data_IF_915813190803
#
_entry.id   IF_915813190803
#
_cell.length_a   1.000
_cell.length_b   1.000
_cell.length_c   1.000
_cell.angle_alpha   90.00
_cell.angle_beta   90.00
_cell.angle_gamma   90.00
#
_symmetry.space_group_name_H-M   'P 1'
#
loop_
_entity.id
_entity.type
_entity.pdbx_description
1 polymer ?
#
# COMPACT_ATOMS: atom_id res chain seq x y z
N UNK A 1 10.25 12.92 29.51
CA UNK A 1 11.64 13.92 30.12
C UNK A 1 12.27 14.13 28.50
N UNK A 2 13.24 14.76 28.05
CA UNK A 2 13.86 14.92 27.13
C UNK A 2 14.62 13.87 26.24
N UNK A 3 14.75 13.31 27.27
CA UNK A 3 15.46 11.44 26.68
C UNK A 3 14.59 10.88 26.29
N UNK A 4 12.97 10.72 26.75
CA UNK A 4 12.15 9.95 25.77
C UNK A 4 11.74 10.59 24.95
N UNK A 5 11.41 12.06 24.69
CA UNK A 5 11.27 12.85 23.21
C UNK A 5 12.34 12.40 22.02
N UNK A 6 13.44 12.04 22.51
CA UNK A 6 14.71 11.80 21.90
C UNK A 6 14.34 10.08 21.09
N UNK A 7 14.18 9.22 21.89
CA UNK A 7 13.63 7.60 21.76
C UNK A 7 12.81 7.75 21.05
N UNK A 8 11.65 8.01 21.34
CA UNK A 8 10.44 8.07 20.56
C UNK A 8 10.83 8.76 19.13
N UNK A 9 11.23 9.81 19.19
CA UNK A 9 11.76 10.05 17.58
C UNK A 9 12.31 9.22 16.77
N UNK A 10 13.39 8.53 17.39
CA UNK A 10 14.46 7.80 16.82
C UNK A 10 13.47 6.20 16.46
N UNK A 11 12.86 5.82 17.31
CA UNK A 11 11.48 4.53 17.59
C UNK A 11 10.67 4.54 15.87
N UNK A 12 9.81 5.90 16.13
CA UNK A 12 9.31 6.35 14.43
C UNK A 12 10.31 6.65 13.21
N UNK A 13 11.21 6.80 13.23
CA UNK A 13 12.24 7.71 12.30
C UNK A 13 12.83 5.93 11.48
N UNK A 14 12.81 5.27 12.96
CA UNK A 14 13.40 3.60 12.43
C UNK A 14 11.86 2.65 11.20
N UNK A 15 11.14 2.96 12.20
CA UNK A 15 10.14 2.33 11.55
C UNK A 15 9.41 3.06 9.95
N UNK A 16 9.56 4.18 9.86
CA UNK A 16 9.16 4.58 8.89
C UNK A 16 10.20 4.08 7.75
N UNK A 17 11.11 4.06 8.11
CA UNK A 17 12.56 3.36 7.35
C UNK A 17 12.69 2.62 7.18
N UNK A 18 11.93 1.66 7.90
CA UNK A 18 11.55 -0.18 7.58
C UNK A 18 11.06 -0.91 7.40
N UNK A 19 9.60 -0.07 6.95
CA UNK A 19 8.29 -1.00 7.16
C UNK A 19 7.67 0.37 5.75
N UNK A 20 7.15 -0.01 5.07
CA UNK A 20 6.08 0.19 3.97
C UNK A 20 4.69 1.08 4.68
N UNK A 21 4.85 2.00 4.57
CA UNK A 21 3.41 3.32 5.09
C UNK A 21 2.30 2.66 5.03
N UNK A 22 2.16 2.16 3.83
CA UNK A 22 0.70 2.07 3.23
C UNK A 22 0.48 0.15 3.62
N UNK A 23 1.11 -0.32 3.11
CA UNK A 23 0.93 -2.11 3.57
C UNK A 23 1.82 -2.52 4.87
N UNK A 24 2.49 -2.01 5.46
CA UNK A 24 2.85 -2.03 6.33
C UNK A 24 3.90 -3.76 6.68
N UNK A 25 4.40 -3.69 5.30
CA UNK A 25 5.26 -4.84 5.06
C UNK A 25 6.77 -4.20 5.16
N UNK A 26 7.41 -5.12 6.23
CA UNK A 26 8.94 -4.45 6.05
C UNK A 26 9.51 -4.44 4.78
N UNK A 27 10.94 -3.79 4.82
CA UNK A 27 11.56 -3.76 3.70
C UNK A 27 12.62 -5.06 3.23
N UNK A 28 12.74 -6.32 4.07
CA UNK A 28 13.55 -7.16 4.36
C UNK A 28 12.23 -8.08 3.03
N UNK A 29 11.20 -8.38 3.52
CA UNK A 29 10.25 -9.13 2.25
C UNK A 29 11.06 -8.84 1.26
N UNK A 30 11.06 -7.49 0.72
CA UNK A 30 10.93 -7.26 -0.70
C UNK A 30 12.30 -7.41 -0.88
N UNK A 31 13.21 -7.28 -0.22
CA UNK A 31 14.78 -7.42 -0.81
C UNK A 31 15.04 -8.92 -0.39
N UNK A 32 14.15 -9.95 -0.23
CA UNK A 32 14.18 -11.43 -0.30
C UNK A 32 13.47 -11.83 -1.36
N UNK A 33 12.44 -11.08 -2.02
CA UNK A 33 11.97 -11.39 -2.76
C UNK A 33 12.81 -11.41 -3.81
N UNK A 34 12.69 -12.38 -5.13
CA UNK A 34 13.04 -12.80 -6.24
C UNK A 34 13.27 -11.47 -7.45
N UNK A 35 12.16 -10.87 -7.52
CA UNK A 35 11.98 -9.60 -8.19
C UNK A 35 12.84 -8.52 -7.87
N UNK A 36 12.93 -8.06 -9.66
CA UNK A 36 14.11 -7.35 -9.32
C UNK A 36 14.44 -5.79 -9.26
N UNK A 37 12.96 -5.23 -8.48
CA UNK A 37 12.23 -4.09 -8.08
C UNK A 37 12.96 -3.35 -6.65
N UNK A 38 12.97 -4.30 -6.10
CA UNK A 38 12.87 -3.87 -4.62
C UNK A 38 12.26 -3.35 -3.63
N UNK A 39 12.29 -2.49 -2.64
CA UNK A 39 11.99 -2.06 -1.92
C UNK A 39 11.93 -0.43 -2.08
N UNK A 40 12.33 0.01 -2.64
CA UNK A 40 12.96 1.44 -3.34
C UNK A 40 11.74 1.74 -4.05
N UNK A 41 11.64 0.50 -5.69
CA UNK A 41 10.02 0.58 -6.28
C UNK A 41 9.15 0.82 -6.15
N UNK A 42 9.09 -0.47 -4.56
CA UNK A 42 7.66 -0.50 -3.87
C UNK A 42 7.29 0.96 -2.98
N UNK A 43 7.89 1.45 -2.80
CA UNK A 43 7.23 2.99 -1.84
C UNK A 43 7.37 4.08 -3.11
N UNK A 44 7.76 4.01 -4.18
CA UNK A 44 7.91 5.23 -5.32
C UNK A 44 7.09 4.58 -6.18
N UNK A 45 6.62 3.84 -6.60
CA UNK A 45 5.88 2.96 -7.91
C UNK A 45 5.12 2.73 -7.27
N UNK A 46 4.84 1.56 -6.40
CA UNK A 46 3.44 0.69 -6.04
C UNK A 46 2.67 1.90 -5.20
N UNK A 47 3.41 1.98 -4.02
CA UNK A 47 2.78 2.19 -2.85
C UNK A 47 3.22 3.46 -2.52
N UNK A 48 3.31 4.72 -3.27
CA UNK A 48 3.51 5.72 -3.33
C UNK A 48 2.65 6.81 -2.36
N UNK A 49 3.06 7.34 -1.52
CA UNK A 49 2.12 8.27 -0.45
C UNK A 49 1.07 8.71 -1.33
N UNK A 50 1.82 10.09 -1.96
CA UNK A 50 1.44 10.81 -2.51
C UNK A 50 -0.06 10.32 -3.44
N UNK A 51 0.28 9.18 -4.51
CA UNK A 51 -0.55 9.05 -4.81
C UNK A 51 -1.96 8.91 -4.29
N UNK A 52 -2.08 8.04 -2.96
CA UNK A 52 -3.46 7.89 -2.41
C UNK A 52 -3.52 9.38 -1.82
N UNK A 53 -2.99 10.72 -1.72
CA UNK A 53 -3.45 11.48 -1.51
C UNK A 53 -4.46 12.72 -2.03
N UNK A 54 -3.48 11.94 -3.38
CA UNK A 54 -4.17 12.41 -4.65
C UNK A 54 -5.56 11.57 -4.85
N UNK A 55 -5.75 10.36 -4.63
CA UNK A 55 -6.85 9.67 -5.14
C UNK A 55 -8.19 10.47 -4.39
N UNK A 56 -8.05 10.61 -2.69
CA UNK A 56 -8.98 11.29 -2.07
C UNK A 56 -9.40 12.33 -2.45
N UNK A 57 -8.13 13.74 -3.08
CA UNK A 57 -8.12 14.67 -3.48
C UNK A 57 -9.54 14.55 -5.27
N UNK A 58 -8.92 13.89 -5.72
CA UNK A 58 -9.30 13.57 -6.80
C UNK A 58 -11.28 12.75 -6.81
N UNK A 59 -11.32 11.96 -6.09
CA UNK A 59 -12.49 11.14 -5.72
C UNK A 59 -13.81 12.38 -5.43
N UNK A 60 -13.06 13.24 -4.48
CA UNK A 60 -13.92 14.27 -3.78
C UNK A 60 -14.03 15.15 -5.17
N UNK A 61 -12.63 15.42 -5.53
CA UNK A 61 -12.95 16.48 -6.32
C UNK A 61 -14.58 16.35 -7.99
N UNK A 62 -14.46 15.32 -8.11
CA UNK A 62 -15.05 14.79 -9.22
C UNK A 62 -16.60 14.10 -8.71
N UNK A 63 -16.57 14.06 -7.52
CA UNK A 63 -18.40 13.90 -6.94
C UNK A 63 -18.76 15.19 -6.84
N UNK A 64 -18.29 16.16 -6.68
CA UNK A 64 -18.43 17.76 -6.92
C UNK A 64 -19.24 18.24 -8.20
N UNK A 65 -18.13 18.18 -8.89
CA UNK A 65 -18.10 18.35 -10.54
C UNK A 65 -18.86 17.54 -11.65
N UNK A 66 -18.60 16.30 -11.43
CA UNK A 66 -18.79 15.44 -12.33
C UNK A 66 -19.60 13.91 -11.94
N UNK A 67 -20.46 13.58 -10.92
CA UNK A 67 -20.74 12.75 -9.89
C UNK A 67 -21.26 11.24 -11.15
N UNK A 68 -21.55 11.81 -12.06
CA UNK A 68 -22.49 10.96 -13.31
C UNK A 68 -21.20 9.95 -14.12
N UNK A 69 -19.54 10.36 -14.08
CA UNK A 69 -18.91 9.95 -14.81
C UNK A 69 -17.63 9.30 -13.74
N UNK A 70 -18.80 8.69 -12.83
CA UNK A 70 -17.31 7.78 -12.20
C UNK A 70 -17.67 6.04 -12.77
N UNK A 71 -16.13 5.86 -12.74
CA UNK A 71 -15.81 4.59 -12.76
C UNK A 71 -16.14 3.22 -12.19
N UNK A 72 -16.78 2.20 -12.73
CA UNK A 72 -16.62 1.28 -11.39
C UNK A 72 -16.05 1.46 -9.94
N UNK A 73 -14.76 1.12 -10.25
CA UNK A 73 -13.81 1.52 -9.21
C UNK A 73 -14.14 2.45 -8.28
N UNK A 74 -13.99 3.42 -8.84
CA UNK A 74 -14.16 5.08 -8.52
C UNK A 74 -15.32 5.34 -7.80
N UNK A 75 -16.48 4.68 -8.20
CA UNK A 75 -17.63 4.85 -7.37
C UNK A 75 -17.44 3.78 -5.82
N UNK A 76 -17.01 2.68 -6.14
CA UNK A 76 -16.61 1.96 -5.38
C UNK A 76 -16.00 2.75 -3.99
N UNK A 77 -14.77 3.52 -4.42
CA UNK A 77 -13.88 4.25 -3.27
C UNK A 77 -14.94 5.61 -2.80
N UNK A 78 -15.90 6.18 -3.87
CA UNK A 78 -16.51 7.28 -3.20
C UNK A 78 -17.26 6.54 -2.39
N UNK A 79 -18.23 5.55 -2.62
CA UNK A 79 -18.86 4.66 -1.44
C UNK A 79 -18.06 4.84 -0.21
N UNK A 80 -16.98 4.24 -0.55
CA UNK A 80 -16.30 3.94 1.16
C UNK A 80 -15.83 5.46 1.58
N UNK A 81 -15.06 6.25 0.91
CA UNK A 81 -14.95 7.65 1.40
C UNK A 81 -16.40 8.52 2.35
N UNK A 82 -17.61 7.97 1.43
CA UNK A 82 -18.48 8.66 2.18
C UNK A 82 -18.99 7.92 3.33
N UNK A 83 -18.76 6.84 3.79
CA UNK A 83 -19.07 5.47 4.66
C UNK A 83 -18.54 6.40 6.17
N UNK A 84 -17.53 7.72 5.81
CA UNK A 84 -16.61 7.74 6.75
C UNK A 84 -14.91 6.79 7.27
N UNK A 85 -14.47 7.21 8.27
CA UNK A 85 -13.16 7.01 8.50
C UNK A 85 -12.73 5.55 8.82
N UNK A 86 -14.04 4.81 9.44
CA UNK A 86 -14.18 3.40 9.79
C UNK A 86 -13.98 2.42 8.65
N UNK A 87 -13.93 2.82 7.34
CA UNK A 87 -13.62 1.74 6.09
C UNK A 87 -12.54 2.62 5.46
N UNK A 88 -12.49 3.63 5.31
CA UNK A 88 -10.87 3.95 4.58
C UNK A 88 -10.08 2.72 4.55
N UNK A 89 -9.72 2.09 5.67
CA UNK A 89 -8.94 0.71 5.45
C UNK A 89 -9.05 0.10 4.54
N UNK A 90 -10.34 -0.24 4.36
CA UNK A 90 -10.97 -1.55 3.03
C UNK A 90 -10.26 -1.23 1.69
N UNK A 91 -9.98 0.51 1.42
CA UNK A 91 -8.97 0.96 0.05
C UNK A 91 -7.02 1.12 0.49
N UNK A 92 -6.82 0.13 1.68
CA UNK A 92 -5.32 0.38 1.74
C UNK A 92 -5.53 -1.41 2.19
N UNK A 93 -4.13 -1.50 1.13
CA UNK A 93 -3.63 -3.07 0.31
C UNK A 93 -3.11 -3.28 2.27
N UNK A 94 -3.18 -3.61 3.30
CA UNK A 94 -3.15 -3.46 4.60
C UNK A 94 -2.71 -4.91 4.56
N UNK A 95 -1.30 -5.11 4.99
CA UNK A 95 -0.38 -6.69 5.10
C UNK A 95 -0.35 -7.41 3.15
N UNK A 96 -0.85 -6.71 2.25
CA UNK A 96 -1.11 -7.05 1.16
C UNK A 96 -0.42 -6.25 0.15
N UNK A 97 0.00 -7.03 -1.11
CA UNK A 97 0.36 -6.21 -2.10
C UNK A 97 0.75 -7.25 -3.08
N UNK A 98 0.66 -6.99 -4.56
CA UNK A 98 0.46 -7.47 -5.62
C UNK A 98 1.57 -8.20 -5.66
N UNK A 99 2.99 -7.57 -5.36
CA UNK A 99 4.07 -7.64 -5.83
C UNK A 99 4.50 -9.15 -4.94
N UNK A 100 4.40 -9.22 -3.88
CA UNK A 100 4.50 -10.71 -2.99
C UNK A 100 3.61 -11.72 -3.29
N UNK A 101 1.84 -11.62 -3.65
CA UNK A 101 1.15 -12.60 -4.25
C UNK A 101 1.62 -12.87 -5.43
N UNK A 102 1.95 -12.06 -6.51
CA UNK A 102 2.65 -12.83 -7.67
C UNK A 102 3.67 -13.62 -7.32
N UNK A 103 4.92 -13.11 -6.72
CA UNK A 103 5.89 -13.88 -6.32
C UNK A 103 5.53 -15.11 -5.80
N UNK A 104 4.25 -15.28 -4.91
CA UNK A 104 4.13 -17.00 -4.12
C UNK A 104 3.79 -17.57 -4.84
N UNK A 105 2.67 -17.50 -6.01
CA UNK A 105 1.90 -18.28 -7.04
C UNK A 105 2.84 -18.73 -8.01
N UNK A 106 3.55 -17.41 -8.70
CA UNK A 106 5.00 -18.07 -9.52
C UNK A 106 5.98 -19.15 -8.78
N UNK A 107 6.14 -19.21 -7.45
CA UNK A 107 6.94 -20.21 -6.51
C UNK A 107 6.00 -21.67 -6.57
N UNK A 108 4.55 -21.63 -6.74
CA UNK A 108 3.80 -22.44 -6.21
C UNK A 108 3.79 -23.51 -7.64
N UNK A 109 3.60 -22.78 -8.71
CA UNK A 109 3.55 -23.58 -9.97
C UNK A 109 4.83 -24.01 -10.30
N UNK A 110 5.99 -23.53 -10.48
CA UNK A 110 7.55 -24.00 -10.22
C UNK A 110 7.69 -25.13 -9.22
N UNK A 111 6.83 -25.58 -7.80
CA UNK A 111 7.04 -26.55 -7.48
C UNK A 111 6.19 -27.79 -7.71
N UNK A 112 4.89 -27.17 -8.77
CA UNK A 112 4.49 -28.66 -9.46
C UNK A 112 4.79 -28.98 -10.46
N UNK A 113 5.74 -28.01 -11.17
CA UNK A 113 6.22 -28.38 -12.65
C UNK A 113 7.45 -29.61 -12.33
N UNK A 114 7.79 -29.46 -10.83
CA UNK A 114 9.20 -30.25 -10.65
C UNK A 114 8.67 -31.98 -9.82
N UNK A 115 7.51 -32.06 -9.76
CA UNK A 115 6.46 -33.48 -9.07
C UNK A 115 6.14 -34.39 -10.28
N UNK A 116 5.53 -33.94 -11.61
CA UNK A 116 5.98 -34.61 -12.51
C UNK A 116 7.16 -34.83 -13.94
#
# INVERSE_FOLDING_TARGET
TFAEMRANKDEVDEEVNSRCFICRIDCEKFNKSKSHAGYGHHVTVEHNTWAYFYLVHYIRNKAEFEPEAFTGIELYVSKILASGDQNFWRIIPYKETMHIQYNRDDSLEQSEDEDE
#
